data_IF_119454111152
#
_entry.id   IF_119454111152
#
_cell.length_a   1.000
_cell.length_b   1.000
_cell.length_c   1.000
_cell.angle_alpha   90.00
_cell.angle_beta   90.00
_cell.angle_gamma   90.00
#
_symmetry.space_group_name_H-M   'P 1'
#
loop_
_entity.id
_entity.type
_entity.pdbx_description
1 polymer ?
#
# COMPACT_ATOMS: atom_id res chain seq x y z
N UNK A 1 9.71 13.70 4.07
CA UNK A 1 10.29 13.37 5.61
C UNK A 1 8.63 13.21 6.58
N UNK A 2 7.83 13.93 6.09
CA UNK A 2 6.29 13.63 7.14
C UNK A 2 5.97 12.22 7.12
N UNK A 3 6.18 11.25 5.99
CA UNK A 3 5.82 10.13 6.13
C UNK A 3 6.62 9.56 6.94
N UNK A 4 7.67 9.40 6.47
CA UNK A 4 8.77 8.57 7.79
C UNK A 4 8.45 8.53 9.19
N UNK A 5 8.18 9.70 9.86
CA UNK A 5 7.95 9.70 11.21
C UNK A 5 6.69 9.51 11.57
N UNK A 6 5.72 9.75 10.37
CA UNK A 6 4.39 9.02 10.91
C UNK A 6 4.82 7.33 10.98
N UNK A 7 5.42 7.02 10.04
CA UNK A 7 5.55 5.06 10.11
C UNK A 7 6.10 4.99 10.82
N UNK A 8 7.16 5.40 11.59
CA UNK A 8 7.97 5.55 12.96
C UNK A 8 7.33 5.38 14.36
N UNK A 9 6.38 6.68 14.21
CA UNK A 9 5.27 6.67 15.15
C UNK A 9 4.52 5.81 15.18
N UNK A 10 3.99 5.09 14.24
CA UNK A 10 2.75 3.87 14.61
C UNK A 10 3.59 2.77 14.55
N UNK A 11 4.85 2.54 14.73
CA UNK A 11 5.51 1.42 15.29
C UNK A 11 6.24 1.63 16.57
N UNK A 12 5.99 2.77 17.59
CA UNK A 12 6.51 3.03 18.41
C UNK A 12 7.60 3.56 18.64
N UNK A 13 8.54 3.46 17.26
CA UNK A 13 9.75 4.06 17.15
C UNK A 13 9.99 5.44 17.81
N UNK A 14 11.04 5.68 18.61
CA UNK A 14 11.06 7.07 18.51
C UNK A 14 11.61 8.29 17.49
N UNK A 15 11.42 9.34 17.27
CA UNK A 15 11.38 10.11 16.18
C UNK A 15 12.35 11.20 15.81
N UNK A 16 13.35 11.21 16.84
CA UNK A 16 14.57 11.56 16.79
C UNK A 16 15.38 11.60 16.04
N UNK A 17 16.53 12.67 15.79
CA UNK A 17 17.48 12.28 14.61
C UNK A 17 17.32 12.52 13.34
N UNK A 18 18.06 12.21 12.84
CA UNK A 18 18.45 12.58 11.58
C UNK A 18 17.39 11.37 10.55
N UNK A 19 17.17 11.81 9.17
CA UNK A 19 16.05 10.90 8.16
C UNK A 19 16.89 9.77 8.24
N UNK A 20 18.13 9.26 7.76
CA UNK A 20 19.50 8.12 8.06
C UNK A 20 19.09 7.06 9.10
N UNK A 21 19.30 7.68 10.46
CA UNK A 21 18.77 7.25 11.53
C UNK A 21 17.42 6.62 11.69
N UNK A 22 16.47 7.35 11.24
CA UNK A 22 15.04 7.40 11.33
C UNK A 22 14.70 6.02 10.26
N UNK A 23 15.15 5.84 9.06
CA UNK A 23 15.07 4.30 8.50
C UNK A 23 15.93 3.35 8.86
N UNK A 24 17.17 3.43 9.57
CA UNK A 24 17.64 1.95 10.00
C UNK A 24 16.56 1.91 11.13
N UNK A 25 16.80 2.70 11.86
CA UNK A 25 15.76 2.24 12.97
C UNK A 25 14.45 1.71 12.44
N UNK A 26 13.68 2.32 11.43
CA UNK A 26 12.61 1.41 10.90
C UNK A 26 12.97 0.09 10.18
N UNK A 27 14.23 -0.05 9.87
CA UNK A 27 14.50 -1.50 9.34
C UNK A 27 15.02 -2.47 10.43
N UNK A 28 15.53 -1.69 11.14
CA UNK A 28 15.45 -2.60 12.44
C UNK A 28 14.75 -3.50 12.96
N UNK A 29 13.28 -2.43 13.55
CA UNK A 29 12.21 -2.97 14.22
C UNK A 29 11.43 -3.81 13.28
N UNK A 30 11.64 -3.84 11.68
CA UNK A 30 10.84 -4.68 10.91
C UNK A 30 11.80 -5.65 10.85
N UNK A 31 12.97 -5.72 10.91
CA UNK A 31 13.27 -7.36 11.15
C UNK A 31 13.00 -7.92 12.32
N UNK A 32 12.75 -7.02 13.52
CA UNK A 32 12.18 -7.76 14.64
C UNK A 32 11.10 -8.11 15.09
N UNK A 33 9.81 -7.66 14.36
CA UNK A 33 8.91 -8.14 14.01
C UNK A 33 8.31 -9.04 12.94
N UNK A 34 9.45 -9.49 11.84
CA UNK A 34 9.38 -10.25 10.84
C UNK A 34 10.03 -11.99 11.77
N UNK A 35 10.80 -11.45 12.74
CA UNK A 35 11.93 -12.83 14.03
C UNK A 35 10.41 -12.97 14.87
N UNK A 36 9.62 -12.11 15.45
CA UNK A 36 8.39 -12.55 15.78
C UNK A 36 7.53 -13.07 15.49
N UNK A 37 6.90 -12.96 13.82
CA UNK A 37 6.08 -13.30 13.00
C UNK A 37 6.42 -15.03 13.06
N UNK A 38 7.36 -14.87 12.95
CA UNK A 38 8.36 -16.66 12.61
C UNK A 38 8.10 -17.50 13.80
N UNK A 39 8.56 -16.68 15.20
CA UNK A 39 8.12 -17.43 15.84
C UNK A 39 6.46 -17.70 16.42
N UNK A 40 5.53 -16.69 16.43
CA UNK A 40 4.27 -16.96 16.55
C UNK A 40 4.42 -18.19 15.21
N UNK A 41 4.20 -18.12 14.41
CA UNK A 41 4.06 -19.40 13.31
C UNK A 41 4.81 -20.76 13.57
N UNK A 42 6.39 -20.49 14.38
CA UNK A 42 6.41 -21.92 14.74
C UNK A 42 5.53 -22.46 16.04
N UNK A 43 4.90 -21.87 17.01
CA UNK A 43 4.50 -22.16 17.94
C UNK A 43 3.30 -22.22 17.81
N UNK A 44 2.64 -22.61 16.57
CA UNK A 44 1.51 -22.99 16.55
C UNK A 44 0.75 -21.98 15.90
N UNK A 45 1.14 -20.60 15.71
CA UNK A 45 0.31 -19.74 15.07
C UNK A 45 -0.62 -18.58 16.02
N UNK A 46 -1.17 -17.94 15.08
CA UNK A 46 -1.70 -16.84 16.31
C UNK A 46 -2.99 -17.46 17.12
N UNK A 47 -3.75 -18.83 16.64
CA UNK A 47 -4.58 -19.38 17.93
C UNK A 47 -3.68 -19.83 19.46
N UNK A 48 -2.47 -19.70 19.16
CA UNK A 48 -2.09 -20.18 20.55
C UNK A 48 -1.95 -18.78 21.87
N UNK A 49 -2.02 -18.12 21.13
CA UNK A 49 -1.81 -16.79 21.80
C UNK A 49 -2.90 -16.45 22.66
N UNK A 50 -2.39 -16.01 24.28
CA UNK A 50 -3.49 -15.79 25.14
C UNK A 50 -3.65 -13.95 24.42
N UNK A 51 -5.11 -13.69 25.03
CA UNK A 51 -5.63 -12.16 24.85
C UNK A 51 -4.16 -10.77 25.16
N UNK A 52 -3.51 -11.58 26.10
CA UNK A 52 -2.65 -10.44 26.45
C UNK A 52 -1.61 -10.39 25.40
N UNK A 53 -1.03 -11.47 24.93
CA UNK A 53 0.06 -11.72 23.77
C UNK A 53 -0.69 -11.14 22.35
N UNK A 54 -1.90 -11.37 22.21
CA UNK A 54 -2.49 -10.74 21.04
C UNK A 54 -2.88 -9.42 20.96
N UNK A 55 -3.00 -8.71 22.41
CA UNK A 55 -2.37 -7.24 22.19
C UNK A 55 -1.63 -6.62 22.01
N UNK A 56 -0.58 -7.31 22.77
CA UNK A 56 0.53 -7.05 22.67
C UNK A 56 1.41 -6.88 21.39
N UNK A 57 1.07 -8.13 20.89
CA UNK A 57 1.68 -8.49 19.25
C UNK A 57 1.02 -7.04 18.24
N UNK A 58 -0.44 -7.21 18.39
CA UNK A 58 -1.35 -6.05 17.58
C UNK A 58 -0.35 -4.76 17.49
N UNK A 59 -0.16 -4.38 18.87
CA UNK A 59 0.07 -3.22 19.17
C UNK A 59 2.04 -3.03 18.58
N UNK A 60 2.76 -3.94 18.59
CA UNK A 60 4.07 -3.87 18.48
C UNK A 60 3.92 -3.78 17.04
N UNK A 61 2.92 -4.13 16.11
CA UNK A 61 3.23 -4.06 14.84
C UNK A 61 2.72 -2.90 14.25
N UNK A 62 1.93 -1.99 15.04
CA UNK A 62 0.92 -0.48 15.09
C UNK A 62 -0.27 -0.39 14.78
N UNK A 63 -0.85 -1.87 15.14
CA UNK A 63 -2.35 -2.23 14.58
C UNK A 63 -3.08 -1.50 15.91
N UNK A 64 -4.16 -1.44 16.04
CA UNK A 64 -5.38 -1.66 17.19
C UNK A 64 -5.57 -2.28 17.47
N UNK A 65 -5.22 -2.56 19.27
CA UNK A 65 -5.39 -3.61 20.02
C UNK A 65 -6.44 -3.56 20.74
N UNK A 66 -6.70 -2.17 21.46
CA UNK A 66 -7.35 -1.79 22.61
C UNK A 66 -9.02 -1.31 22.18
N UNK A 67 -10.01 -1.69 22.85
CA UNK A 67 -11.47 -1.55 22.75
C UNK A 67 -11.80 -2.91 21.44
N UNK A 68 -10.87 -3.63 20.84
CA UNK A 68 -11.85 -4.78 20.01
C UNK A 68 -11.55 -6.66 20.79
N UNK A 69 -12.42 -7.09 20.20
CA UNK A 69 -12.60 -8.45 20.66
C UNK A 69 -11.43 -9.76 20.27
N UNK A 70 -11.02 -10.35 21.09
CA UNK A 70 -10.04 -11.14 20.72
C UNK A 70 -10.18 -11.66 19.66
N UNK A 71 -11.20 -12.19 18.93
CA UNK A 71 -11.58 -12.89 17.74
C UNK A 71 -11.14 -11.74 16.45
N UNK A 72 -11.75 -10.91 17.06
CA UNK A 72 -10.89 -9.30 15.92
C UNK A 72 -9.10 -9.03 15.78
N UNK A 73 -8.75 -9.42 17.03
CA UNK A 73 -7.53 -9.16 17.41
C UNK A 73 -6.94 -10.16 16.50
N UNK A 74 -7.09 -11.32 16.80
CA UNK A 74 -6.66 -12.83 15.93
C UNK A 74 -6.74 -12.82 14.45
N UNK A 75 -7.94 -12.59 14.09
CA UNK A 75 -7.87 -12.18 12.82
C UNK A 75 -6.88 -11.02 12.10
N UNK A 76 -6.76 -10.01 12.67
CA UNK A 76 -5.75 -9.06 12.08
C UNK A 76 -4.55 -9.48 12.95
N UNK A 77 -4.26 -10.06 13.77
CA UNK A 77 -2.83 -10.62 13.69
C UNK A 77 -2.67 -11.66 12.81
N UNK A 78 -3.44 -12.91 12.44
CA UNK A 78 -3.10 -13.43 11.32
C UNK A 78 -2.96 -13.30 9.85
N UNK A 79 -3.84 -12.00 9.36
CA UNK A 79 -3.46 -11.05 8.17
C UNK A 79 -2.22 -10.74 8.26
N UNK A 80 -1.76 -10.16 9.38
CA UNK A 80 -0.61 -9.58 9.43
C UNK A 80 0.18 -10.70 9.04
N UNK A 81 0.67 -11.87 10.17
CA UNK A 81 1.71 -12.79 9.96
C UNK A 81 1.53 -13.42 8.67
N UNK A 82 0.50 -13.95 8.13
CA UNK A 82 0.41 -14.74 6.40
C UNK A 82 1.10 -13.15 5.52
N UNK A 83 0.91 -12.23 5.24
CA UNK A 83 2.01 -11.30 4.36
C UNK A 83 3.20 -10.87 4.78
N UNK A 84 3.40 -10.71 6.20
CA UNK A 84 5.00 -10.66 6.84
C UNK A 84 5.88 -11.83 6.03
N UNK A 85 5.75 -12.90 6.31
CA UNK A 85 5.93 -14.17 5.87
C UNK A 85 6.19 -14.25 4.68
N UNK A 86 5.35 -13.94 3.75
CA UNK A 86 5.47 -13.67 2.71
C UNK A 86 6.32 -12.94 1.62
N UNK A 87 7.82 -13.79 1.34
CA UNK A 87 8.90 -12.56 0.77
C UNK A 87 8.36 -11.82 -0.91
N UNK A 88 7.14 -12.26 -1.25
CA UNK A 88 6.84 -11.00 -2.21
C UNK A 88 6.03 -9.97 -1.70
N UNK A 89 5.46 -9.92 -0.45
CA UNK A 89 5.37 -8.32 -0.25
C UNK A 89 6.18 -7.88 0.52
N UNK A 90 6.58 -6.32 -0.20
CA UNK A 90 7.72 -5.75 0.61
C UNK A 90 7.34 -5.14 1.83
N UNK A 91 8.13 -4.66 3.03
CA UNK A 91 7.58 -4.34 4.27
C UNK A 91 6.97 -2.90 3.88
N UNK A 92 7.77 -1.94 3.33
CA UNK A 92 6.98 -0.85 3.37
C UNK A 92 5.75 -0.78 2.74
N UNK A 93 4.84 -1.88 1.85
CA UNK A 93 4.00 -1.68 1.19
C UNK A 93 2.97 -3.03 2.57
N UNK A 94 3.69 -3.43 3.58
CA UNK A 94 2.90 -4.09 4.50
C UNK A 94 2.41 -2.92 5.49
N UNK A 95 3.55 -2.16 5.73
CA UNK A 95 3.48 -1.02 6.68
C UNK A 95 2.44 0.15 6.20
N UNK A 96 2.30 0.55 4.65
CA UNK A 96 1.21 1.18 4.36
C UNK A 96 -0.06 1.22 4.06
N UNK A 97 -0.61 -0.39 4.32
CA UNK A 97 -1.90 -1.01 4.53
C UNK A 97 -2.24 -1.21 5.94
N UNK A 98 -1.21 -1.39 6.72
CA UNK A 98 -2.24 -0.66 7.73
C UNK A 98 -1.97 0.89 8.62
N UNK A 99 -0.94 1.87 8.24
CA UNK A 99 -1.00 3.62 7.69
C UNK A 99 -2.63 3.29 7.15
N UNK A 100 -3.09 2.97 6.30
CA UNK A 100 -4.31 3.21 5.82
C UNK A 100 -5.46 2.45 6.30
N UNK A 101 -5.19 1.66 7.41
CA UNK A 101 -6.24 0.73 7.90
C UNK A 101 -7.16 2.06 8.95
N UNK A 102 -7.86 2.69 8.05
CA UNK A 102 -9.00 3.47 9.18
C UNK A 102 -9.90 2.77 10.14
N UNK A 103 -10.59 3.31 11.37
CA UNK A 103 -11.73 2.52 11.79
C UNK A 103 -13.19 1.82 10.80
N UNK A 104 -13.23 0.61 11.12
CA UNK A 104 -14.40 0.07 10.46
C UNK A 104 -15.71 1.00 10.43
N UNK A 105 -15.51 1.17 11.98
CA UNK A 105 -17.01 2.61 12.31
C UNK A 105 -17.30 3.77 11.72
N UNK A 106 -16.21 4.30 10.95
CA UNK A 106 -16.29 5.43 9.69
C UNK A 106 -17.30 5.20 8.88
N UNK A 107 -17.91 5.65 8.05
CA UNK A 107 -18.34 5.96 6.57
C UNK A 107 -17.53 5.48 5.36
N UNK A 108 -17.35 4.52 4.55
CA UNK A 108 -16.88 4.20 3.67
C UNK A 108 -16.62 5.76 2.52
N UNK A 109 -17.56 6.38 2.18
CA UNK A 109 -17.59 7.62 1.95
C UNK A 109 -16.69 8.69 2.25
N UNK A 110 -16.85 8.70 3.38
CA UNK A 110 -15.83 10.02 4.59
C UNK A 110 -14.23 9.55 4.72
N UNK A 111 -14.43 7.91 4.82
CA UNK A 111 -13.12 7.35 4.02
C UNK A 111 -12.04 7.89 3.62
N UNK A 112 -13.15 7.53 2.04
CA UNK A 112 -11.94 7.62 0.69
C UNK A 112 -12.15 9.64 0.56
N UNK A 113 -13.24 10.58 1.13
CA UNK A 113 -12.47 11.97 1.02
C UNK A 113 -11.57 12.13 1.94
N UNK A 114 -11.43 11.70 3.06
CA UNK A 114 -10.03 11.81 3.57
C UNK A 114 -9.26 11.47 3.13
N UNK A 115 -8.57 10.12 2.64
CA UNK A 115 -7.85 9.93 1.48
C UNK A 115 -7.49 10.80 0.81
N UNK A 116 -8.68 11.20 0.07
CA UNK A 116 -9.11 11.93 -0.88
C UNK A 116 -8.16 13.55 -0.98
N UNK A 117 -8.65 14.01 0.49
CA UNK A 117 -7.93 15.61 1.18
C UNK A 117 -6.69 14.88 1.22
N UNK A 118 -6.07 13.92 1.64
CA UNK A 118 -4.50 14.07 1.88
C UNK A 118 -3.45 13.80 1.08
N UNK A 119 -4.34 13.53 -0.26
CA UNK A 119 -3.27 12.95 -1.04
C UNK A 119 -2.43 14.13 -1.49
N UNK A 120 -1.21 13.93 -2.07
CA UNK A 120 -0.42 15.32 -2.94
C UNK A 120 -0.69 15.63 -3.91
N UNK A 121 -0.79 16.94 -4.16
CA UNK A 121 -1.40 17.64 -5.52
C UNK A 121 -1.27 16.84 -6.35
N UNK A 122 0.07 16.27 -6.87
CA UNK A 122 0.88 15.70 -7.99
C UNK A 122 0.24 14.48 -8.30
N UNK A 123 -0.56 13.78 -7.43
CA UNK A 123 -1.90 12.73 -7.34
C UNK A 123 -2.88 13.04 -7.85
N UNK A 124 -3.26 14.59 -7.90
CA UNK A 124 -4.70 15.14 -7.97
C UNK A 124 -5.06 14.92 -9.30
N UNK A 125 -3.62 15.25 -10.63
CA UNK A 125 -4.03 15.50 -12.03
C UNK A 125 -4.68 14.07 -12.36
N UNK A 126 -4.08 12.51 -11.87
CA UNK A 126 -4.95 11.39 -12.18
C UNK A 126 -6.76 11.56 -11.81
N UNK A 127 -7.05 12.53 -10.98
CA UNK A 127 -8.53 12.64 -10.38
C UNK A 127 -9.58 13.64 -11.57
N UNK A 128 -9.19 14.53 -12.90
CA UNK A 128 -9.65 14.84 -13.25
C UNK A 128 -10.43 14.43 -14.27
N UNK A 129 -9.65 13.17 -14.71
CA UNK A 129 -10.01 11.71 -16.06
C UNK A 129 -11.16 11.31 -15.57
N UNK A 130 -10.87 10.64 -14.21
CA UNK A 130 -11.16 9.12 -13.56
C UNK A 130 -12.82 9.34 -12.81
N UNK A 131 -12.55 10.86 -12.79
CA UNK A 131 -14.20 11.54 -12.61
C UNK A 131 -14.87 11.84 -13.29
N UNK A 132 -14.44 12.25 -14.55
CA UNK A 132 -15.37 12.95 -15.59
C UNK A 132 -15.73 11.57 -16.52
N UNK A 133 -15.19 10.15 -16.31
CA UNK A 133 -15.43 9.05 -16.71
C UNK A 133 -16.24 8.48 -15.79
N UNK A 134 -16.74 8.54 -14.33
CA UNK A 134 -18.03 7.94 -13.73
C UNK A 134 -18.94 9.01 -13.77
N UNK A 135 -19.29 10.02 -13.99
CA UNK A 135 -19.95 11.13 -13.59
C UNK A 135 -20.85 11.16 -15.05
N UNK A 136 -20.62 10.44 -16.15
CA UNK A 136 -21.48 10.08 -17.13
C UNK A 136 -21.22 11.40 -18.51
N UNK A 137 -20.30 10.62 -19.35
CA UNK A 137 -20.64 11.31 -20.27
C UNK A 137 -21.63 10.67 -21.34
N UNK A 138 -22.82 10.93 -21.37
CA UNK A 138 -24.12 10.57 -21.79
C UNK A 138 -24.21 11.02 -23.27
N UNK A 139 -22.62 11.60 -23.69
CA UNK A 139 -22.67 11.59 -25.43
C UNK A 139 -22.29 10.78 -26.12
N UNK A 140 -23.15 10.49 -26.90
CA UNK A 140 -22.43 9.01 -27.68
C UNK A 140 -21.40 9.75 -28.84
N UNK A 141 -21.22 10.94 -29.29
CA UNK A 141 -20.66 11.36 -29.95
C UNK A 141 -18.91 11.47 -29.18
N UNK A 142 -18.97 11.93 -28.31
CA UNK A 142 -17.89 12.22 -27.05
C UNK A 142 -16.90 11.03 -26.81
N UNK A 143 -18.00 9.80 -27.02
CA UNK A 143 -17.25 8.46 -26.65
C UNK A 143 -16.42 8.08 -27.50
N UNK A 144 -17.20 7.97 -29.12
CA UNK A 144 -16.55 7.81 -30.68
C UNK A 144 -15.26 8.41 -30.47
N UNK A 145 -15.21 10.28 -30.27
CA UNK A 145 -14.52 10.82 -30.85
C UNK A 145 -12.56 10.24 -29.41
N UNK A 146 -13.08 10.50 -28.70
CA UNK A 146 -12.22 9.50 -27.47
C UNK A 146 -11.79 8.21 -27.81
N UNK A 147 -12.25 7.54 -28.49
CA UNK A 147 -12.05 5.50 -28.69
C UNK A 147 -11.46 6.40 -29.95
N UNK A 148 -11.56 7.03 -30.90
CA UNK A 148 -10.70 7.08 -32.05
C UNK A 148 -9.48 8.41 -31.68
N UNK A 149 -8.76 8.85 -30.50
CA UNK A 149 -7.91 9.25 -30.38
C UNK A 149 -7.00 7.95 -29.71
N UNK A 150 -7.76 7.31 -28.72
CA UNK A 150 -7.07 6.24 -28.02
C UNK A 150 -6.58 5.41 -29.35
N UNK A 151 -7.62 5.00 -30.06
CA UNK A 151 -6.86 3.83 -31.47
C UNK A 151 -5.34 4.53 -31.84
N UNK A 152 -5.56 6.18 -32.64
CA UNK A 152 -4.93 6.83 -33.27
C UNK A 152 -3.73 6.73 -32.45
N UNK A 153 -3.24 6.80 -30.64
CA UNK A 153 -2.14 6.91 -30.17
C UNK A 153 -1.49 5.28 -29.69
N UNK A 154 -2.55 4.11 -29.66
CA UNK A 154 -2.32 3.26 -29.98
C UNK A 154 -1.64 2.49 -30.92
N UNK A 155 -2.05 3.00 -32.18
CA UNK A 155 -1.25 2.68 -33.33
C UNK A 155 0.14 3.35 -33.86
N UNK A 156 0.38 4.44 -33.52
CA UNK A 156 1.80 5.22 -32.97
C UNK A 156 2.64 4.88 -32.14
N UNK A 157 2.41 4.17 -31.00
CA UNK A 157 3.01 3.40 -29.74
C UNK A 157 3.42 2.15 -30.67
N UNK A 158 2.72 1.37 -31.66
CA UNK A 158 2.82 0.37 -32.54
C UNK A 158 4.03 0.36 -33.27
N UNK A 159 3.81 1.40 -34.20
CA UNK A 159 4.65 1.66 -35.06
C UNK A 159 6.37 2.22 -34.46
N UNK A 160 5.94 3.02 -33.43
CA UNK A 160 7.28 3.25 -32.37
C UNK A 160 8.02 1.94 -31.95
N UNK A 161 7.03 1.26 -31.30
CA UNK A 161 7.31 -0.04 -31.16
C UNK A 161 8.21 -0.99 -31.87
N UNK A 162 7.52 -0.92 -33.19
CA UNK A 162 7.96 -1.77 -34.23
C UNK A 162 9.51 -1.37 -34.83
N UNK A 163 9.23 0.04 -34.95
CA UNK A 163 11.06 0.49 -35.36
C UNK A 163 12.06 0.64 -34.25
N UNK A 164 11.73 0.74 -33.24
CA UNK A 164 12.67 0.50 -31.98
C UNK A 164 12.88 -0.64 -31.70
N UNK A 165 12.43 -2.32 -32.11
CA UNK A 165 12.51 -3.08 -32.78
C UNK A 165 13.49 -3.35 -33.99
N UNK A 166 13.48 -2.62 -35.02
CA UNK A 166 14.08 -2.77 -36.28
C UNK A 166 15.68 -2.56 -35.94
N UNK A 167 15.68 -1.16 -35.54
CA UNK A 167 16.82 -0.28 -35.36
C UNK A 167 17.56 -1.54 -34.01
N UNK A 168 17.12 -2.27 -33.03
CA UNK A 168 17.53 -2.89 -32.28
C UNK A 168 18.12 -3.95 -32.62
N UNK A 169 17.42 -4.49 -33.96
CA UNK A 169 17.75 -5.85 -34.65
C UNK A 169 19.65 -5.49 -35.42
N UNK A 170 19.08 -4.52 -36.53
CA UNK A 170 20.09 -4.17 -37.04
C UNK A 170 21.37 -3.32 -36.48
N UNK A 171 21.44 -3.41 -35.09
CA UNK A 171 22.46 -3.10 -33.80
C UNK A 171 23.08 -4.55 -33.56
N UNK A 172 22.40 -5.54 -33.51
CA UNK A 172 22.80 -6.51 -33.67
C UNK A 172 23.49 -7.40 -34.48
N UNK A 173 23.36 -7.47 -35.95
CA UNK A 173 23.93 -7.74 -36.99
C UNK A 173 25.10 -7.03 -38.12
N UNK A 174 25.88 -6.32 -36.94
CA UNK A 174 27.11 -5.51 -37.33
C UNK A 174 28.25 -5.97 -36.11
#
# INVERSE_FOLDING_TARGET
MVHLRALCRLLGIAQFGTPEILRFRLRMKLRELKADDQLIEREGGVEVLSAQELQAACRARGMRALGLSEERLRQQLRQWVELSLDEQVPPSLLLLTRAMYFPEDVDFTARIRSIVGSLPKEIGDFKAISLKELEGVSDPQAKIELLRNIEADLKAERKLREERNEIKKKSKGK
#
